data_IF_653800741188
#
_entry.id   IF_653800741188
#
_cell.length_a   1.000
_cell.length_b   1.000
_cell.length_c   1.000
_cell.angle_alpha   90.00
_cell.angle_beta   90.00
_cell.angle_gamma   90.00
#
_symmetry.space_group_name_H-M   'P 1'
#
loop_
_entity.id
_entity.type
_entity.pdbx_description
1 polymer ?
#
# COMPACT_ATOMS: atom_id res chain seq x y z
N UNK A 1 -39.88 -21.33 -12.47
CA UNK A 1 -39.95 -20.05 -12.29
C UNK A 1 -38.76 -19.25 -12.84
N UNK A 2 -39.69 -18.61 -14.10
CA UNK A 2 -39.01 -18.00 -15.41
C UNK A 2 -38.04 -17.01 -14.85
N UNK A 3 -38.72 -16.15 -14.18
CA UNK A 3 -37.31 -14.96 -13.57
C UNK A 3 -36.35 -15.06 -13.50
N UNK A 4 -36.42 -16.29 -12.49
CA UNK A 4 -35.44 -16.47 -11.18
C UNK A 4 -34.24 -16.64 -12.38
N UNK A 5 -34.55 -17.83 -13.06
CA UNK A 5 -33.64 -18.12 -14.49
C UNK A 5 -33.30 -17.14 -15.29
N UNK A 6 -33.84 -16.02 -14.95
CA UNK A 6 -33.48 -14.96 -16.12
C UNK A 6 -32.51 -14.25 -15.60
N UNK A 7 -32.65 -13.74 -14.44
CA UNK A 7 -32.25 -13.30 -13.34
C UNK A 7 -30.51 -13.92 -12.91
N UNK A 8 -30.93 -15.20 -12.94
CA UNK A 8 -29.31 -16.10 -12.45
C UNK A 8 -28.69 -16.13 -13.84
N UNK A 9 -28.90 -15.92 -15.31
CA UNK A 9 -28.36 -16.17 -16.11
C UNK A 9 -27.69 -14.58 -16.62
N UNK A 10 -28.28 -13.47 -15.84
CA UNK A 10 -27.56 -11.96 -16.17
C UNK A 10 -26.54 -12.11 -14.93
N UNK A 11 -26.50 -12.37 -13.29
CA UNK A 11 -25.66 -12.41 -12.39
C UNK A 11 -24.89 -13.76 -13.05
N UNK A 12 -24.15 -14.76 -13.96
CA UNK A 12 -23.39 -15.45 -14.67
C UNK A 12 -22.88 -14.41 -15.72
N UNK A 13 -23.81 -13.63 -16.72
CA UNK A 13 -22.68 -13.34 -17.28
C UNK A 13 -22.01 -11.65 -16.77
N UNK A 14 -22.84 -11.04 -15.65
CA UNK A 14 -22.32 -9.87 -15.39
C UNK A 14 -21.15 -10.40 -14.76
N UNK A 15 -20.98 -11.15 -13.83
CA UNK A 15 -19.95 -11.95 -13.06
C UNK A 15 -18.71 -12.44 -14.36
N UNK A 16 -18.82 -13.02 -15.71
CA UNK A 16 -18.19 -12.93 -16.33
C UNK A 16 -17.66 -11.49 -16.87
N UNK A 17 -18.31 -10.64 -17.44
CA UNK A 17 -17.77 -9.15 -17.78
C UNK A 17 -17.27 -8.34 -16.53
N UNK A 18 -17.71 -9.11 -15.35
CA UNK A 18 -16.51 -8.43 -14.04
C UNK A 18 -14.96 -8.80 -14.32
N UNK A 19 -15.03 -10.07 -14.46
CA UNK A 19 -13.92 -11.47 -14.28
C UNK A 19 -12.87 -10.85 -15.54
N UNK A 20 -13.63 -10.23 -16.73
CA UNK A 20 -12.37 -9.86 -18.08
C UNK A 20 -12.05 -8.48 -17.57
N UNK A 21 -12.98 -7.43 -17.04
CA UNK A 21 -12.15 -6.47 -16.85
C UNK A 21 -11.53 -6.57 -15.55
N UNK A 22 -11.40 -6.96 -14.37
CA UNK A 22 -10.13 -7.61 -13.51
C UNK A 22 -8.99 -8.12 -14.25
N UNK A 23 -9.18 -9.06 -15.08
CA UNK A 23 -8.31 -9.57 -15.74
C UNK A 23 -7.53 -8.62 -16.84
N UNK A 24 -8.26 -7.28 -17.92
CA UNK A 24 -7.59 -6.50 -18.22
C UNK A 24 -6.65 -5.65 -17.74
N UNK A 25 -7.40 -4.94 -16.45
CA UNK A 25 -6.93 -4.10 -15.14
C UNK A 25 -5.48 -4.63 -14.61
N UNK A 26 -5.49 -5.97 -14.70
CA UNK A 26 -4.26 -7.00 -13.85
C UNK A 26 -3.07 -6.74 -15.50
N UNK A 27 -3.50 -7.26 -16.81
CA UNK A 27 -2.29 -7.16 -17.66
C UNK A 27 -1.92 -6.01 -18.00
N UNK A 28 -2.70 -4.67 -17.98
CA UNK A 28 -2.12 -3.37 -18.02
C UNK A 28 -1.39 -2.90 -16.83
N UNK A 29 -1.68 -3.34 -15.92
CA UNK A 29 -0.79 -3.10 -14.69
C UNK A 29 0.53 -3.90 -14.41
N UNK A 30 0.27 -5.07 -14.89
CA UNK A 30 1.70 -5.98 -15.11
C UNK A 30 2.55 -5.34 -16.46
N UNK A 31 2.24 -5.33 -17.45
CA UNK A 31 3.12 -4.54 -18.74
C UNK A 31 3.29 -3.20 -18.43
N UNK A 32 2.59 -2.53 -17.47
CA UNK A 32 3.13 -0.88 -17.23
C UNK A 32 4.68 -0.95 -15.94
N UNK A 33 4.48 -1.96 -15.34
CA UNK A 33 5.79 -2.40 -14.40
C UNK A 33 6.33 -3.21 -14.86
N UNK A 34 6.55 -3.92 -15.69
CA UNK A 34 7.52 -4.70 -16.87
C UNK A 34 8.32 -3.43 -17.53
N UNK A 35 7.84 -2.27 -18.14
CA UNK A 35 7.89 -1.47 -18.94
C UNK A 35 9.05 -0.67 -18.44
N UNK A 36 8.62 -0.21 -16.83
CA UNK A 36 9.26 0.70 -16.26
C UNK A 36 10.27 -0.14 -15.45
N UNK A 37 10.20 -1.14 -15.22
CA UNK A 37 11.69 -2.11 -14.12
C UNK A 37 12.52 -2.20 -15.43
N UNK A 38 12.18 -2.44 -16.39
CA UNK A 38 13.04 -2.88 -18.15
C UNK A 38 14.06 -0.97 -18.24
N UNK A 39 13.35 0.01 -18.26
CA UNK A 39 13.83 1.02 -18.03
C UNK A 39 14.59 1.71 -16.59
N UNK A 40 14.63 1.01 -15.52
CA UNK A 40 14.91 1.46 -14.61
C UNK A 40 16.29 0.47 -14.51
N UNK A 41 16.23 -0.74 -14.68
CA UNK A 41 17.62 -1.73 -15.17
C UNK A 41 18.27 -1.07 -15.79
N UNK A 42 18.28 -0.41 -17.26
CA UNK A 42 18.78 0.29 -17.89
C UNK A 42 19.76 1.50 -17.32
N UNK A 43 18.82 2.36 -16.97
CA UNK A 43 19.32 3.20 -15.95
C UNK A 43 20.55 3.36 -15.00
N UNK A 44 20.14 2.18 -14.33
CA UNK A 44 20.87 1.33 -13.43
C UNK A 44 22.56 1.08 -13.92
N UNK A 45 22.35 0.44 -15.29
CA UNK A 45 23.79 0.04 -15.58
C UNK A 45 24.34 1.29 -16.17
N UNK A 46 23.75 1.99 -16.61
CA UNK A 46 24.30 3.22 -17.60
C UNK A 46 24.47 4.14 -16.55
N UNK A 47 23.82 4.86 -15.88
CA UNK A 47 23.91 6.05 -14.82
C UNK A 47 24.16 5.67 -13.67
N UNK A 48 24.29 6.43 -12.67
CA UNK A 48 25.02 6.93 -10.87
C UNK A 48 23.03 6.14 -10.44
N UNK A 49 23.18 5.35 -9.56
CA UNK A 49 21.84 4.92 -8.81
C UNK A 49 20.91 6.22 -8.10
N UNK A 50 21.96 7.60 -8.10
CA UNK A 50 21.04 8.78 -8.49
C UNK A 50 19.96 9.06 -9.46
N UNK A 51 20.05 8.11 -10.03
CA UNK A 51 19.09 8.53 -11.43
C UNK A 51 17.62 8.06 -11.83
N UNK A 52 17.33 7.01 -10.46
CA UNK A 52 16.26 6.65 -10.19
C UNK A 52 15.20 7.52 -9.66
N UNK A 53 15.64 8.97 -9.56
CA UNK A 53 15.61 9.72 -8.96
C UNK A 53 15.08 10.76 -9.41
N UNK A 54 16.48 11.12 -10.33
CA UNK A 54 16.34 12.28 -11.12
C UNK A 54 16.16 11.91 -12.41
N UNK A 55 16.02 10.90 -13.14
CA UNK A 55 15.31 11.32 -14.22
C UNK A 55 13.52 10.47 -14.39
N UNK A 56 13.28 10.38 -15.18
CA UNK A 56 11.94 10.13 -15.84
C UNK A 56 12.14 9.13 -16.77
N UNK A 57 11.33 7.87 -16.54
CA UNK A 57 10.41 7.45 -15.30
C UNK A 57 11.07 7.02 -13.92
N UNK A 58 10.33 7.99 -13.28
CA UNK A 58 11.03 7.23 -11.55
C UNK A 58 11.13 6.57 -10.98
N UNK A 59 11.46 6.17 -10.00
CA UNK A 59 10.96 4.80 -9.20
C UNK A 59 9.48 5.22 -8.59
N UNK A 60 8.79 6.51 -8.55
CA UNK A 60 7.46 6.48 -8.25
C UNK A 60 6.46 6.37 -9.14
N UNK A 61 6.72 5.90 -10.59
CA UNK A 61 6.42 5.49 -11.69
C UNK A 61 6.31 3.70 -11.52
N UNK A 62 7.03 3.32 -10.75
CA UNK A 62 7.08 2.05 -10.27
C UNK A 62 5.77 1.43 -9.78
N UNK A 63 5.34 2.15 -8.88
CA UNK A 63 4.65 1.67 -7.68
C UNK A 63 3.63 3.13 -7.26
N UNK A 64 2.32 3.15 -7.30
CA UNK A 64 1.37 4.02 -7.16
C UNK A 64 1.76 4.54 -5.62
N UNK A 65 2.22 5.63 -5.27
CA UNK A 65 2.62 6.14 -4.56
C UNK A 65 2.62 7.82 -4.62
N UNK A 66 2.22 8.47 -2.74
CA UNK A 66 2.84 9.87 -3.04
C UNK A 66 3.81 10.79 -2.96
N UNK A 67 4.83 9.35 -2.53
CA UNK A 67 6.55 10.27 -2.81
C UNK A 67 7.22 8.86 -2.81
N UNK A 68 8.70 9.24 -2.90
CA UNK A 68 9.57 7.87 -2.94
C UNK A 68 11.38 9.00 -2.31
N UNK A 69 11.98 7.59 -1.71
CA UNK A 69 13.38 8.69 -1.59
C UNK A 69 14.21 7.38 -1.71
N UNK A 70 15.33 7.59 -2.50
CA UNK A 70 16.96 6.93 -2.05
C UNK A 70 17.88 7.25 -0.92
N UNK A 71 17.39 6.37 0.07
CA UNK A 71 19.21 6.78 0.74
C UNK A 71 19.90 5.83 0.71
N UNK A 72 20.94 6.55 -0.45
CA UNK A 72 22.11 5.98 -0.47
C UNK A 72 23.58 6.62 0.05
N UNK A 73 24.65 5.83 0.09
CA UNK A 73 26.00 6.19 0.48
C UNK A 73 25.84 6.97 1.82
N UNK A 74 25.07 7.38 2.92
CA UNK A 74 24.35 8.09 3.79
C UNK A 74 24.04 9.55 2.96
N UNK A 75 23.49 9.60 2.04
CA UNK A 75 22.78 10.67 1.45
C UNK A 75 21.25 10.67 1.01
N UNK A 76 20.00 11.53 1.02
CA UNK A 76 19.21 11.44 0.96
C UNK A 76 18.66 11.94 0.30
N UNK A 77 17.91 11.00 -1.37
CA UNK A 77 17.35 11.85 -2.49
C UNK A 77 15.54 11.88 -2.01
N UNK A 78 15.13 12.60 -1.90
CA UNK A 78 13.43 12.55 -1.92
C UNK A 78 12.93 13.08 -3.03
N UNK A 79 11.65 12.83 -3.38
CA UNK A 79 11.09 12.78 -4.46
C UNK A 79 9.20 12.92 -4.06
N UNK A 80 8.55 13.80 -4.39
CA UNK A 80 7.21 13.43 -3.83
C UNK A 80 7.07 13.82 -2.41
N UNK A 81 6.11 13.67 -1.66
CA UNK A 81 5.69 13.41 -0.50
C UNK A 81 6.18 12.23 0.59
N UNK A 82 7.52 13.08 1.42
CA UNK A 82 8.47 12.61 1.75
C UNK A 82 8.80 12.61 3.15
N UNK A 83 9.49 12.07 4.29
CA UNK A 83 9.83 12.19 5.82
C UNK A 83 10.80 13.72 5.27
N UNK A 84 10.97 14.13 6.42
CA UNK A 84 12.55 15.19 6.41
C UNK A 84 13.39 14.15 6.90
N UNK A 85 14.27 14.54 6.46
CA UNK A 85 15.85 13.60 6.37
C UNK A 85 16.36 13.57 8.18
N UNK A 86 15.78 14.30 8.98
CA UNK A 86 16.19 13.62 10.61
C UNK A 86 14.79 12.60 10.58
N UNK A 87 13.96 12.59 10.33
CA UNK A 87 12.77 11.73 10.13
C UNK A 87 12.97 10.08 9.73
N UNK A 88 13.79 10.38 8.29
CA UNK A 88 14.25 9.11 7.83
C UNK A 88 15.30 8.50 8.16
N UNK A 89 15.94 9.01 9.10
CA UNK A 89 17.19 9.03 9.65
C UNK A 89 16.96 7.73 11.02
N UNK A 90 15.58 8.32 11.48
CA UNK A 90 14.73 7.56 12.45
C UNK A 90 14.29 6.39 11.96
N UNK A 91 13.76 6.05 10.68
CA UNK A 91 12.93 4.98 10.45
C UNK A 91 14.25 3.98 10.06
N UNK A 92 15.28 4.70 9.47
CA UNK A 92 16.24 3.72 9.14
C UNK A 92 16.89 3.15 10.21
N UNK A 93 16.85 3.67 11.47
CA UNK A 93 17.33 3.30 12.53
C UNK A 93 16.82 2.17 13.15
N UNK A 94 15.10 2.48 12.96
CA UNK A 94 14.12 1.24 13.55
C UNK A 94 13.84 0.56 12.49
N UNK A 95 14.37 0.11 11.44
CA UNK A 95 14.38 -0.55 10.59
C UNK A 95 15.53 -1.85 11.15
N UNK A 96 16.92 -0.95 10.91
CA UNK A 96 18.10 -1.73 11.39
C UNK A 96 17.63 -2.26 12.53
N UNK A 97 17.08 -1.85 13.61
CA UNK A 97 17.14 -2.46 15.14
C UNK A 97 15.76 -3.91 15.35
N UNK A 98 15.05 -3.10 13.94
CA UNK A 98 13.52 -4.23 14.20
C UNK A 98 13.07 -5.28 13.30
N UNK A 99 14.05 -4.71 12.11
CA UNK A 99 13.33 -5.65 10.79
C UNK A 99 14.94 -6.03 10.07
N UNK A 100 16.21 -5.80 10.24
CA UNK A 100 17.88 -6.13 10.14
C UNK A 100 18.07 -7.05 9.54
N UNK A 101 17.19 -8.33 9.78
CA UNK A 101 16.87 -9.78 8.66
C UNK A 101 16.34 -9.70 7.97
N UNK A 102 15.86 -8.44 7.74
CA UNK A 102 14.15 -8.50 6.51
C UNK A 102 14.89 -8.40 5.80
N UNK A 103 14.58 -8.48 4.02
CA UNK A 103 15.10 -8.00 2.43
C UNK A 103 14.32 -6.23 2.37
N UNK A 104 13.16 -6.43 2.99
CA UNK A 104 12.33 -5.12 3.45
C UNK A 104 11.11 -5.07 4.41
N UNK A 105 10.31 -4.00 4.26
CA UNK A 105 8.61 -3.94 5.32
C UNK A 105 7.72 -3.37 4.10
N UNK A 106 6.80 -3.37 4.51
CA UNK A 106 5.70 -3.37 3.87
C UNK A 106 4.45 -2.83 4.71
N UNK A 107 3.88 -1.69 5.04
CA UNK A 107 2.77 -1.65 5.99
C UNK A 107 1.85 -0.35 5.31
N UNK A 108 0.84 -0.51 5.37
CA UNK A 108 -0.25 0.92 5.54
C UNK A 108 -0.79 1.54 6.37
N UNK A 109 0.38 1.47 7.56
CA UNK A 109 0.41 1.98 9.00
C UNK A 109 1.22 2.38 9.61
N UNK A 110 2.55 2.91 9.69
CA UNK A 110 3.89 2.80 10.22
C UNK A 110 3.37 3.10 11.77
N UNK A 111 2.01 3.41 12.16
CA UNK A 111 2.19 3.53 13.81
C UNK A 111 1.38 2.04 14.40
N UNK A 112 0.59 1.21 13.20
CA UNK A 112 0.41 -0.31 13.87
C UNK A 112 1.70 -1.27 13.28
N UNK A 113 2.41 -1.28 12.67
CA UNK A 113 3.87 -1.31 12.29
C UNK A 113 4.77 -1.08 13.18
N UNK A 114 4.52 -0.26 14.42
CA UNK A 114 4.98 -0.09 15.64
C UNK A 114 6.55 0.92 15.79
N UNK A 115 6.39 1.90 14.61
CA UNK A 115 7.28 2.70 14.68
C UNK A 115 7.09 3.70 15.23
N UNK A 116 8.07 4.02 16.68
CA UNK A 116 7.63 4.89 17.53
C UNK A 116 7.30 6.56 17.13
N UNK A 117 8.16 6.60 15.76
CA UNK A 117 7.68 8.25 15.55
C UNK A 117 7.13 8.19 14.61
N UNK A 118 5.75 7.47 14.38
CA UNK A 118 4.92 7.26 13.33
C UNK A 118 3.67 8.89 13.87
N UNK A 119 3.97 9.26 14.91
CA UNK A 119 2.88 10.27 15.71
C UNK A 119 3.24 11.99 14.89
N UNK A 120 4.93 11.69 14.57
CA UNK A 120 5.54 12.96 13.95
C UNK A 120 5.10 13.61 12.57
N UNK A 121 5.21 12.29 12.02
CA UNK A 121 4.96 12.28 10.55
C UNK A 121 3.69 12.61 10.05
N UNK A 122 2.69 12.39 10.90
CA UNK A 122 1.08 13.37 10.96
C UNK A 122 0.35 12.33 9.46
N UNK A 123 -0.34 12.82 8.89
CA UNK A 123 -0.81 12.27 8.05
C UNK A 123 -0.64 12.51 6.62
N UNK A 124 0.70 13.03 6.37
CA UNK A 124 1.55 12.89 5.44
C UNK A 124 2.03 11.58 4.56
N UNK A 125 2.44 10.80 6.08
CA UNK A 125 2.87 10.05 5.67
C UNK A 125 2.46 8.96 6.41
N UNK A 126 1.36 7.80 6.11
CA UNK A 126 1.19 7.11 7.32
C UNK A 126 1.42 5.38 6.42
N UNK A 127 1.53 4.85 5.16
CA UNK A 127 2.39 4.09 4.92
C UNK A 127 3.60 3.91 4.35
N UNK A 128 4.24 2.66 4.13
CA UNK A 128 5.60 2.69 3.70
C UNK A 128 5.97 1.16 2.85
N UNK A 129 6.21 1.40 1.97
CA UNK A 129 7.68 0.26 1.67
C UNK A 129 8.79 0.91 1.45
N UNK A 130 9.47 -0.46 1.79
CA UNK A 130 11.14 0.30 1.87
C UNK A 130 11.55 -1.72 1.30
N UNK A 131 12.27 -1.61 0.21
CA UNK A 131 13.54 -2.47 -0.47
C UNK A 131 14.80 -2.00 -0.02
N UNK A 132 15.49 -3.26 0.74
CA UNK A 132 17.50 -3.39 0.74
C UNK A 132 17.66 -3.18 -0.41
N UNK A 133 18.94 -2.16 -0.66
CA UNK A 133 19.50 -2.33 -1.78
C UNK A 133 20.84 -3.18 -1.68
N UNK A 134 21.88 -2.29 -0.23
CA UNK A 134 22.49 -3.27 0.38
C UNK A 134 22.00 -3.07 1.93
N UNK A 135 23.46 -3.55 3.07
CA UNK A 135 22.44 -3.45 4.51
C UNK A 135 22.73 -1.86 5.00
N UNK A 136 23.16 -0.68 4.58
CA UNK A 136 23.03 0.49 4.24
C UNK A 136 22.47 1.33 3.55
N UNK A 137 21.82 0.87 2.40
CA UNK A 137 21.00 1.76 1.07
C UNK A 137 19.80 1.33 1.27
N UNK A 138 18.79 1.84 1.15
CA UNK A 138 17.30 1.77 1.17
C UNK A 138 16.50 2.57 0.12
N UNK A 139 15.59 1.78 -0.49
CA UNK A 139 14.18 2.63 -1.47
C UNK A 139 13.75 2.65 -0.58
N UNK A 140 12.54 3.94 -0.91
CA UNK A 140 11.07 3.45 0.12
C UNK A 140 10.34 4.78 -0.82
N UNK A 141 9.00 4.17 -0.64
CA UNK A 141 7.45 4.56 -0.56
C UNK A 141 6.61 4.86 -0.38
N UNK A 142 6.62 6.00 -0.13
CA UNK A 142 5.50 6.60 0.79
C UNK A 142 3.92 6.79 0.52
N UNK A 143 3.02 6.34 1.24
CA UNK A 143 1.58 6.66 1.24
C UNK A 143 1.17 7.66 2.26
N UNK A 144 0.70 8.95 1.60
CA UNK A 144 -0.33 9.73 2.40
C UNK A 144 -1.26 9.03 3.45
N UNK A 145 -1.65 9.65 4.57
CA UNK A 145 -3.11 9.22 5.17
C UNK A 145 -4.18 9.28 3.92
N UNK A 146 -5.05 7.91 3.45
CA UNK A 146 -6.43 8.19 3.04
C UNK A 146 -7.01 8.28 4.07
N UNK A 147 -8.15 9.39 4.62
CA UNK A 147 -9.53 9.35 5.18
C UNK A 147 -10.43 7.99 4.09
N UNK A 148 -10.51 6.85 5.32
CA UNK A 148 -11.30 5.76 4.66
C UNK A 148 -12.34 5.55 5.42
N UNK A 149 -13.39 6.26 5.21
CA UNK A 149 -15.11 6.34 5.74
C UNK A 149 -15.62 4.97 5.35
N UNK A 150 -15.92 4.21 6.67
CA UNK A 150 -16.69 2.89 6.66
C UNK A 150 -17.95 3.04 7.06
N UNK A 151 -19.03 3.01 6.59
CA UNK A 151 -20.75 2.86 7.32
C UNK A 151 -21.02 1.60 7.44
N UNK A 152 -21.25 1.05 8.47
CA UNK A 152 -21.08 -0.16 8.81
C UNK A 152 -22.55 0.04 9.21
N UNK A 153 -23.10 -1.47 8.90
CA UNK A 153 -24.93 -1.42 9.18
C UNK A 153 -24.97 -2.27 10.20
N UNK A 154 -24.67 -1.44 11.58
CA UNK A 154 -24.97 -1.92 12.95
C UNK A 154 -24.01 -2.46 13.99
N UNK A 155 -22.89 -3.56 13.06
CA UNK A 155 -21.77 -3.95 13.91
C UNK A 155 -20.44 -3.98 12.62
N UNK A 156 -19.20 -3.70 13.83
CA UNK A 156 -18.32 -3.68 12.95
C UNK A 156 -17.57 -5.21 12.71
N UNK A 157 -16.79 -5.16 11.62
CA UNK A 157 -16.17 -6.67 11.31
C UNK A 157 -15.19 -6.57 12.00
N UNK A 158 -14.51 -7.65 12.74
CA UNK A 158 -13.53 -8.18 13.71
C UNK A 158 -13.12 -9.19 12.80
N UNK A 159 -11.81 -9.39 12.20
CA UNK A 159 -11.34 -10.64 11.25
C UNK A 159 -10.68 -12.31 12.05
N UNK A 160 -10.69 -11.75 13.67
CA UNK A 160 -10.93 -13.08 14.34
C UNK A 160 -12.41 -13.77 14.76
N UNK A 161 -13.40 -12.67 14.22
CA UNK A 161 -14.64 -13.46 14.71
C UNK A 161 -15.23 -14.75 13.38
N UNK A 162 -15.24 -15.64 13.77
CA UNK A 162 -16.20 -16.78 12.56
C UNK A 162 -17.43 -16.97 13.64
N UNK A 163 -17.75 -17.71 11.98
CA UNK A 163 -19.15 -18.36 12.60
C UNK A 163 -19.24 -19.68 13.43
N UNK A 164 -20.05 -19.08 14.89
CA UNK A 164 -20.50 -20.02 15.72
C UNK A 164 -22.05 -20.33 15.20
N UNK A 165 -21.87 -22.00 14.89
CA UNK A 165 -22.96 -23.08 14.61
C UNK A 165 -23.95 -22.94 15.47
N UNK A 166 -23.44 -22.54 17.52
CA UNK A 166 -24.46 -22.61 18.03
C UNK A 166 -25.08 -21.63 18.67
N UNK A 167 -24.84 -20.54 17.60
CA UNK A 167 -25.59 -19.22 17.55
C UNK A 167 -26.85 -18.71 16.74
N UNK A 168 -27.89 -18.65 17.59
CA UNK A 168 -29.24 -18.99 17.06
C UNK A 168 -29.69 -17.79 16.53
N UNK A 169 -29.31 -16.77 17.13
CA UNK A 169 -29.99 -15.43 16.88
C UNK A 169 -29.10 -14.28 16.29
N UNK A 170 -29.75 -13.56 14.93
CA UNK A 170 -28.88 -12.62 14.33
C UNK A 170 -28.87 -11.65 15.08
N UNK A 171 -28.51 -10.70 14.61
CA UNK A 171 -27.90 -9.25 15.36
C UNK A 171 -29.48 -8.33 15.22
N UNK A 172 -29.86 -7.55 16.16
CA UNK A 172 -31.15 -6.93 16.59
C UNK A 172 -31.03 -5.29 15.90
N UNK A 173 -29.96 -4.67 14.99
CA UNK A 173 -29.87 -3.76 14.80
C UNK A 173 -28.79 -3.44 13.25
N UNK A 174 -29.50 -2.74 12.28
CA UNK A 174 -28.64 -2.42 11.65
C UNK A 174 -28.53 -1.24 10.91
N UNK A 175 -28.54 -0.07 12.14
CA UNK A 175 -28.23 1.27 12.09
C UNK A 175 -26.74 1.52 11.35
N UNK A 176 -26.95 2.57 10.91
CA UNK A 176 -25.89 2.96 9.97
C UNK A 176 -25.14 3.45 11.05
N UNK A 177 -23.39 3.44 11.32
CA UNK A 177 -22.68 3.86 12.07
C UNK A 177 -21.17 4.08 11.02
N UNK A 178 -20.54 5.29 11.38
CA UNK A 178 -19.34 5.72 11.11
C UNK A 178 -18.31 5.31 11.51
N UNK A 179 -17.35 4.54 11.22
CA UNK A 179 -16.01 4.51 11.65
C UNK A 179 -15.03 4.84 10.61
N UNK A 180 -14.52 6.09 11.02
CA UNK A 180 -13.35 6.76 10.25
C UNK A 180 -11.79 6.59 10.99
N UNK A 181 -10.96 5.43 9.91
CA UNK A 181 -10.07 4.61 10.17
C UNK A 181 -9.18 5.87 10.17
N UNK A 182 -8.31 6.11 11.04
CA UNK A 182 -7.20 7.08 10.82
C UNK A 182 -5.84 6.65 10.79
N UNK A 183 -4.95 7.86 9.99
CA UNK A 183 -3.37 7.44 10.35
C UNK A 183 -3.41 6.02 9.31
N UNK A 184 -3.63 5.55 8.60
CA UNK A 184 -3.73 4.81 7.45
C UNK A 184 -3.51 5.07 5.97
N UNK A 185 -2.53 4.58 5.45
CA UNK A 185 -2.91 4.58 3.66
C UNK A 185 -3.81 3.32 3.09
N UNK A 186 -3.69 3.58 1.78
CA UNK A 186 -4.18 2.57 0.56
C UNK A 186 -3.50 1.27 0.77
N UNK A 187 -3.45 0.54 1.03
CA UNK A 187 -2.99 -0.85 1.05
C UNK A 187 -2.40 -0.92 -0.53
#
# INVERSE_FOLDING_TARGET
>A
FPLRYACEFLMQAFGLQLNMELQLASQLSEKHILRTQTLLCDMLLRDSPTALVTQSPSIMDLVRCDGAALYYQGKYWPLGVTPSEAEIKGIVGWLLASHGDSTGLSTDSLADAGYPGAASLGDAVCGMAVAHITPVDFLFWFRSHTAKEIKWGGAKHHPGDKDDGQRMHPRTSFSAFLEVVKSRSLP
#
